data_IF_681721495212
#
_entry.id   IF_681721495212
#
_cell.length_a   1.000
_cell.length_b   1.000
_cell.length_c   1.000
_cell.angle_alpha   90.00
_cell.angle_beta   90.00
_cell.angle_gamma   90.00
#
_symmetry.space_group_name_H-M   'P 1'
#
loop_
_entity.id
_entity.type
_entity.pdbx_description
1 polymer ?
#
# COMPACT_ATOMS: atom_id res chain seq x y z
N UNK A 1 18.80 11.01 -11.38
CA UNK A 1 20.25 11.72 -10.28
C UNK A 1 19.47 13.16 -10.10
N UNK A 2 18.51 13.90 -9.35
CA UNK A 2 17.76 15.04 -8.96
C UNK A 2 19.16 16.19 -9.01
N UNK A 3 19.13 17.40 -9.25
CA UNK A 3 19.71 18.75 -8.72
C UNK A 3 19.47 18.58 -7.49
N UNK A 4 20.99 19.03 -7.08
CA UNK A 4 21.28 19.34 -5.68
C UNK A 4 21.79 20.20 -6.15
N UNK A 5 21.26 21.22 -4.79
CA UNK A 5 21.77 22.51 -4.19
C UNK A 5 23.20 22.79 -3.82
N UNK A 6 23.73 23.45 -4.57
CA UNK A 6 25.27 23.53 -4.31
C UNK A 6 25.31 24.74 -4.14
N UNK A 7 25.56 25.57 -2.50
CA UNK A 7 26.31 27.08 -2.07
C UNK A 7 27.08 27.57 -3.29
N UNK A 8 26.47 28.56 -4.10
CA UNK A 8 27.63 28.97 -5.00
C UNK A 8 28.57 30.46 -4.84
N UNK A 9 27.97 30.81 -3.45
CA UNK A 9 28.88 32.28 -3.22
C UNK A 9 28.66 32.34 -1.67
N UNK A 10 30.03 32.44 -1.44
CA UNK A 10 29.79 32.63 0.51
C UNK A 10 30.62 34.31 0.91
N UNK A 11 29.68 35.20 1.46
CA UNK A 11 29.68 36.26 1.56
C UNK A 11 30.38 36.68 3.18
N UNK A 12 31.19 37.68 3.01
CA UNK A 12 31.93 38.35 4.59
C UNK A 12 31.31 39.97 4.54
N UNK A 13 31.20 40.57 6.09
CA UNK A 13 30.86 42.22 6.12
C UNK A 13 32.24 42.37 4.92
N UNK A 14 31.87 43.33 4.22
CA UNK A 14 32.46 44.67 3.37
C UNK A 14 32.49 44.23 2.23
N UNK A 15 32.37 42.70 1.40
CA UNK A 15 32.27 42.11 -0.12
C UNK A 15 31.20 42.93 -0.39
N UNK A 16 31.73 43.00 -2.11
CA UNK A 16 30.65 43.81 -3.00
C UNK A 16 30.29 42.26 -3.52
N UNK A 17 28.53 42.26 -3.31
CA UNK A 17 27.87 41.05 -4.10
C UNK A 17 27.53 41.58 -5.13
N UNK A 18 27.81 40.98 -6.63
CA UNK A 18 27.20 41.40 -7.93
C UNK A 18 25.89 40.53 -8.11
N UNK A 19 25.23 40.99 -9.25
CA UNK A 19 24.45 40.68 -9.34
C UNK A 19 24.50 39.20 -9.77
N UNK A 20 25.39 38.55 -10.39
CA UNK A 20 25.43 37.45 -11.06
C UNK A 20 25.36 36.55 -9.75
N UNK A 21 26.57 36.90 -8.69
CA UNK A 21 26.49 35.81 -7.74
C UNK A 21 25.01 35.60 -7.00
N UNK A 22 24.19 36.73 -6.84
CA UNK A 22 22.55 36.27 -6.11
C UNK A 22 22.27 35.87 -7.24
N UNK A 23 21.99 36.05 -8.50
CA UNK A 23 21.14 35.25 -9.67
C UNK A 23 21.81 33.89 -9.87
N UNK A 24 22.93 33.61 -9.56
CA UNK A 24 23.55 31.75 -9.72
C UNK A 24 22.89 31.00 -8.33
N UNK A 25 22.78 32.15 -7.29
CA UNK A 25 22.22 30.96 -5.66
C UNK A 25 20.60 30.83 -6.32
N UNK A 26 19.88 31.95 -6.77
CA UNK A 26 18.33 31.53 -7.27
C UNK A 26 18.32 30.77 -8.41
N UNK A 27 19.08 30.49 -9.17
CA UNK A 27 19.00 30.02 -10.29
C UNK A 27 19.13 28.18 -9.90
N UNK A 28 20.59 28.13 -8.81
CA UNK A 28 20.41 26.56 -8.49
C UNK A 28 19.21 26.42 -7.17
N UNK A 29 18.85 27.10 -6.62
CA UNK A 29 17.84 26.65 -5.79
C UNK A 29 16.35 26.67 -6.68
N UNK A 30 16.01 27.07 -7.49
CA UNK A 30 15.65 27.19 -8.68
C UNK A 30 15.40 25.73 -9.09
N UNK A 31 16.10 25.38 -9.51
CA UNK A 31 16.79 23.77 -10.47
C UNK A 31 16.75 22.88 -9.24
N UNK A 32 17.11 23.25 -8.03
CA UNK A 32 16.69 21.65 -7.20
C UNK A 32 14.97 21.59 -6.87
N UNK A 33 14.31 22.84 -7.29
CA UNK A 33 12.75 22.34 -7.04
C UNK A 33 11.73 22.06 -8.44
N UNK A 34 13.08 21.53 -9.99
CA UNK A 34 12.48 21.64 -10.87
C UNK A 34 11.78 20.04 -10.74
N UNK A 35 10.25 19.95 -11.31
CA UNK A 35 9.34 18.80 -11.38
C UNK A 35 10.14 17.48 -11.95
N UNK A 36 10.74 17.78 -12.97
CA UNK A 36 11.81 16.64 -13.50
C UNK A 36 13.28 16.32 -13.09
N UNK A 37 13.98 17.01 -12.58
CA UNK A 37 15.56 17.12 -12.11
C UNK A 37 15.22 17.47 -10.79
N UNK A 38 14.88 18.08 -10.32
CA UNK A 38 14.77 18.78 -8.72
C UNK A 38 15.54 17.63 -7.90
N UNK A 39 15.26 17.86 -6.54
CA UNK A 39 16.30 17.02 -5.55
C UNK A 39 14.84 15.83 -5.09
N UNK A 40 15.92 15.29 -5.07
CA UNK A 40 14.77 13.80 -4.13
C UNK A 40 14.64 13.77 -2.55
N UNK A 41 14.33 12.94 -2.00
CA UNK A 41 14.20 12.91 -0.56
C UNK A 41 14.83 11.05 -0.25
N UNK A 42 15.74 10.65 -0.42
CA UNK A 42 16.17 10.03 -0.38
C UNK A 42 17.31 9.50 0.21
N UNK A 43 17.46 10.83 1.23
CA UNK A 43 18.61 10.73 2.43
C UNK A 43 19.81 10.67 1.73
N UNK A 44 20.33 10.67 0.94
CA UNK A 44 21.52 10.94 0.27
C UNK A 44 22.09 12.49 0.53
N UNK A 45 23.62 12.91 0.25
CA UNK A 45 23.80 13.97 1.19
C UNK A 45 23.40 15.22 -0.64
N UNK A 46 23.11 16.27 -0.12
CA UNK A 46 22.22 17.61 -0.51
C UNK A 46 21.07 17.35 -1.52
N UNK A 47 20.49 16.01 -1.45
CA UNK A 47 19.29 15.67 -1.24
C UNK A 47 18.28 16.24 -0.19
N UNK A 48 16.91 15.55 -0.19
CA UNK A 48 16.24 15.64 0.81
C UNK A 48 16.24 14.68 1.80
N UNK A 49 16.37 15.00 2.92
CA UNK A 49 16.38 13.49 4.08
C UNK A 49 15.06 12.82 3.57
N UNK A 50 15.20 11.26 4.27
CA UNK A 50 14.02 10.73 4.15
C UNK A 50 12.59 10.99 4.90
N UNK A 51 11.93 11.02 4.07
CA UNK A 51 10.55 11.58 4.35
C UNK A 51 10.13 10.41 5.60
N UNK A 52 10.03 10.59 6.73
CA UNK A 52 9.44 9.86 8.32
C UNK A 52 8.02 10.41 8.29
N UNK A 53 7.56 11.46 7.69
CA UNK A 53 5.90 11.80 8.71
C UNK A 53 5.29 12.17 7.16
N UNK A 54 4.12 11.87 7.29
CA UNK A 54 3.03 12.83 6.25
C UNK A 54 2.14 12.51 7.53
N UNK A 55 1.85 14.65 7.48
CA UNK A 55 0.74 14.75 8.39
C UNK A 55 -0.67 15.06 7.61
N UNK A 56 -1.09 14.84 6.42
CA UNK A 56 -2.27 15.44 5.36
C UNK A 56 -3.49 14.44 5.86
N UNK A 57 -4.53 14.94 6.14
CA UNK A 57 -5.27 13.95 6.25
C UNK A 57 -5.99 12.75 4.98
N UNK A 58 -5.72 13.50 4.09
CA UNK A 58 -5.16 12.72 2.57
C UNK A 58 -4.05 12.46 2.02
N UNK A 59 -3.74 11.41 1.56
CA UNK A 59 -2.30 11.00 0.32
C UNK A 59 -2.90 10.56 -0.78
N UNK A 60 -2.71 11.28 -2.10
CA UNK A 60 -3.19 10.40 -3.06
C UNK A 60 -2.12 10.07 -3.54
N UNK A 61 -2.03 9.01 -4.29
CA UNK A 61 -1.40 8.53 -5.21
C UNK A 61 -1.61 8.10 -6.67
N UNK A 62 -0.64 8.34 -7.31
CA UNK A 62 -0.98 8.54 -8.85
C UNK A 62 -1.68 9.41 -9.24
N UNK A 63 -1.14 9.94 -10.55
CA UNK A 63 -1.48 10.75 -11.63
C UNK A 63 -2.89 11.00 -12.50
N UNK A 64 -3.81 9.68 -11.82
CA UNK A 64 -4.82 9.80 -12.62
C UNK A 64 -4.94 9.40 -14.24
N UNK A 65 -3.80 8.90 -15.16
CA UNK A 65 -3.68 8.31 -16.04
C UNK A 65 -4.37 7.14 -16.47
N UNK A 66 -5.19 7.01 -17.40
CA UNK A 66 -5.81 5.46 -18.05
C UNK A 66 -5.34 4.46 -18.23
N UNK A 67 -5.20 3.78 -17.88
CA UNK A 67 -4.81 2.43 -18.11
C UNK A 67 -3.30 2.45 -17.15
N UNK A 68 -2.83 2.94 -16.09
CA UNK A 68 -1.98 3.19 -15.42
C UNK A 68 -2.34 2.69 -14.26
N UNK A 69 -1.74 1.52 -13.68
CA UNK A 69 -1.58 0.49 -12.05
C UNK A 69 -0.67 1.61 -11.36
N UNK A 70 -1.07 1.99 -10.11
CA UNK A 70 -0.70 2.12 -8.83
C UNK A 70 0.29 1.79 -8.16
N UNK A 71 1.68 1.41 -8.48
CA UNK A 71 2.43 0.67 -6.94
C UNK A 71 2.88 1.34 -6.05
N UNK A 72 2.73 0.96 -4.94
CA UNK A 72 3.29 1.17 -3.35
C UNK A 72 4.44 0.11 -3.40
N UNK A 73 5.58 -0.03 -3.18
CA UNK A 73 6.24 -0.74 -2.97
C UNK A 73 7.20 -0.76 -1.40
N UNK A 74 7.29 -1.33 -0.52
CA UNK A 74 7.82 -1.87 0.57
C UNK A 74 9.07 -2.35 0.49
N UNK A 75 10.61 -1.41 0.50
CA UNK A 75 11.75 -1.73 0.12
C UNK A 75 11.99 -2.52 1.02
N UNK A 76 12.52 -3.75 0.81
CA UNK A 76 13.39 -4.85 2.05
C UNK A 76 14.42 -4.80 1.51
N UNK A 77 15.25 -5.29 2.31
CA UNK A 77 16.74 -5.42 2.66
C UNK A 77 16.92 -7.00 1.55
N UNK A 78 16.16 -7.86 1.37
CA UNK A 78 16.35 -9.27 0.79
C UNK A 78 15.05 -8.90 -0.20
N UNK A 79 13.68 -8.93 0.32
CA UNK A 79 12.38 -8.85 -0.35
C UNK A 79 11.49 -7.73 -0.28
N UNK A 80 11.25 -7.10 -1.27
CA UNK A 80 10.12 -6.55 -1.20
C UNK A 80 8.61 -6.88 -1.21
N UNK A 81 7.82 -6.01 -0.61
CA UNK A 81 6.44 -6.29 -0.56
C UNK A 81 5.98 -5.03 -1.31
N UNK A 82 4.60 -5.47 -2.29
CA UNK A 82 4.34 -4.78 -3.22
C UNK A 82 2.59 -4.58 -2.79
N UNK A 83 2.08 -3.30 -2.79
CA UNK A 83 0.42 -3.37 -2.60
C UNK A 83 0.15 -2.67 -4.40
N UNK A 84 -0.56 -3.21 -5.02
CA UNK A 84 -0.46 -2.78 -6.49
C UNK A 84 -2.18 -1.87 -6.95
N UNK A 85 -2.68 -1.00 -7.05
CA UNK A 85 -4.19 -0.59 -7.78
C UNK A 85 -4.12 -0.83 -9.13
N UNK A 86 -4.66 -2.02 -9.57
CA UNK A 86 -4.95 -2.32 -11.00
C UNK A 86 -5.82 -1.66 -11.33
N UNK A 87 -5.64 -0.74 -12.22
CA UNK A 87 -6.49 0.75 -13.57
C UNK A 87 -7.53 -0.11 -14.05
N UNK A 88 -7.13 -0.98 -14.57
CA UNK A 88 -8.07 -1.59 -15.69
C UNK A 88 -9.02 -2.59 -15.22
N UNK A 89 -8.62 -3.24 -14.23
CA UNK A 89 -8.98 -4.60 -13.35
C UNK A 89 -10.12 -3.79 -12.40
N UNK A 90 -10.15 -3.11 -11.98
CA UNK A 90 -10.37 -1.79 -10.44
C UNK A 90 -10.57 -3.20 -9.37
N UNK A 91 -9.46 -3.53 -9.00
CA UNK A 91 -9.12 -4.08 -7.75
C UNK A 91 -7.42 -3.97 -6.71
N UNK A 92 -7.20 -4.41 -5.70
CA UNK A 92 -5.76 -4.32 -5.06
C UNK A 92 -5.71 -5.72 -5.44
N UNK A 93 -4.21 -5.52 -6.07
CA UNK A 93 -3.32 -6.80 -5.74
C UNK A 93 -1.95 -6.66 -4.75
N UNK A 94 -1.69 -7.72 -4.07
CA UNK A 94 -0.65 -8.10 -3.22
C UNK A 94 0.39 -9.22 -3.73
N UNK A 95 1.17 -8.63 -3.20
CA UNK A 95 2.53 -9.75 -3.95
C UNK A 95 2.80 -10.53 -2.78
N UNK A 96 2.31 -10.34 -1.71
CA UNK A 96 2.97 -11.15 -0.73
C UNK A 96 1.25 -11.35 -0.07
N UNK A 97 1.48 -12.71 1.35
CA UNK A 97 0.72 -12.27 2.27
C UNK A 97 0.34 -11.73 3.16
N UNK A 98 -1.38 -11.69 3.20
CA UNK A 98 -1.72 -10.72 4.01
C UNK A 98 -2.04 -11.15 5.56
N UNK A 99 -1.19 -11.28 6.56
CA UNK A 99 -1.31 -11.53 7.82
C UNK A 99 -2.05 -10.72 8.67
N UNK A 100 -3.28 -11.42 9.26
CA UNK A 100 -4.40 -10.52 9.96
C UNK A 100 -3.86 -11.30 11.29
N UNK A 101 -3.03 -9.77 12.35
CA UNK A 101 -2.52 -10.57 13.50
C UNK A 101 -3.92 -10.70 14.52
N UNK A 102 -3.86 -11.70 15.40
CA UNK A 102 -4.67 -11.59 16.25
C UNK A 102 -5.75 -11.88 16.18
N UNK A 103 -6.84 -11.44 16.97
CA UNK A 103 -8.51 -11.86 16.53
C UNK A 103 -8.61 -10.77 15.86
N UNK A 104 -8.26 -9.78 15.28
CA UNK A 104 -8.87 -8.82 14.10
C UNK A 104 -9.46 -9.58 12.75
N UNK A 105 -10.27 -8.87 12.08
CA UNK A 105 -11.24 -8.97 11.16
C UNK A 105 -11.43 -8.91 9.90
N UNK A 106 -11.18 -9.76 8.86
CA UNK A 106 -11.82 -8.96 7.38
C UNK A 106 -12.95 -9.06 7.64
N UNK A 107 -13.62 -7.47 7.28
CA UNK A 107 -14.93 -7.55 7.38
C UNK A 107 -15.86 -7.01 6.22
N UNK A 108 -16.98 -7.53 5.73
CA UNK A 108 -17.20 -7.62 4.31
C UNK A 108 -18.95 -6.64 5.22
N UNK A 109 -19.00 -5.68 3.81
CA UNK A 109 -20.18 -5.01 3.82
C UNK A 109 -20.20 -4.26 5.17
N UNK A 110 -20.24 -4.99 6.43
CA UNK A 110 -20.46 -4.98 8.15
C UNK A 110 -19.76 -5.51 9.00
N UNK A 111 -20.13 -5.34 10.27
CA UNK A 111 -19.32 -5.97 11.46
C UNK A 111 -20.01 -7.48 11.84
N UNK A 112 -20.59 -7.42 11.01
CA UNK A 112 -21.61 -9.08 11.14
C UNK A 112 -21.65 -10.40 10.34
N UNK A 113 -20.32 -9.37 9.08
CA UNK A 113 -20.12 -10.48 7.94
C UNK A 113 -18.45 -10.28 8.24
N UNK A 114 -17.58 -11.27 8.78
CA UNK A 114 -16.02 -11.57 8.69
C UNK A 114 -15.74 -12.70 8.64
N UNK A 115 -14.42 -12.50 8.35
CA UNK A 115 -13.46 -13.95 8.62
C UNK A 115 -12.56 -13.50 9.70
N UNK A 116 -12.26 -13.86 10.87
CA UNK A 116 -10.72 -14.41 11.58
C UNK A 116 -10.65 -15.41 12.34
N UNK A 117 -9.35 -15.29 13.13
CA UNK A 117 -9.38 -16.47 14.11
C UNK A 117 -9.10 -16.17 15.43
N UNK A 118 -10.29 -16.69 16.22
CA UNK A 118 -11.06 -16.35 17.59
C UNK A 118 -10.24 -16.88 18.55
N UNK A 119 -9.12 -17.86 18.22
CA UNK A 119 -8.36 -18.60 18.89
C UNK A 119 -7.52 -19.71 17.94
N UNK A 120 -6.15 -19.61 18.46
CA UNK A 120 -5.28 -20.53 17.45
C UNK A 120 -5.88 -21.71 17.25
N UNK A 121 -4.66 -21.79 16.00
CA UNK A 121 -5.68 -23.26 15.25
C UNK A 121 -7.68 -23.40 14.93
N UNK A 122 -8.24 -22.55 15.06
CA UNK A 122 -9.44 -21.99 14.85
C UNK A 122 -9.54 -21.08 13.25
N UNK A 123 -10.03 -21.34 12.32
CA UNK A 123 -10.65 -20.48 11.14
C UNK A 123 -12.30 -19.85 11.43
N UNK A 124 -12.45 -18.47 11.40
CA UNK A 124 -14.02 -18.48 11.89
C UNK A 124 -14.38 -17.87 10.75
N UNK A 125 -15.66 -18.90 10.14
CA UNK A 125 -16.32 -17.92 8.91
C UNK A 125 -17.89 -16.87 9.57
N UNK A 126 -18.04 -16.27 9.69
CA UNK A 126 -19.20 -15.58 10.58
C UNK A 126 -20.13 -15.06 9.53
N UNK A 127 -21.60 -14.87 9.54
CA UNK A 127 -22.46 -14.25 8.72
C UNK A 127 -24.03 -14.40 9.45
N UNK A 128 -24.43 -12.77 9.69
CA UNK A 128 -25.71 -13.23 10.16
C UNK A 128 -27.20 -13.90 9.65
N UNK A 129 -27.12 -14.52 8.43
CA UNK A 129 -28.10 -14.86 7.94
C UNK A 129 -27.71 -16.50 7.16
N UNK A 130 -26.66 -16.16 6.05
CA UNK A 130 -26.32 -17.41 5.19
C UNK A 130 -25.19 -17.13 4.65
N UNK A 131 -23.99 -18.42 5.22
CA UNK A 131 -23.06 -18.66 4.58
C UNK A 131 -23.20 -19.29 2.89
N UNK A 132 -23.09 -18.93 1.97
CA UNK A 132 -23.12 -19.67 0.58
C UNK A 132 -22.02 -20.35 -0.05
N UNK A 133 -21.68 -21.70 -0.13
CA UNK A 133 -20.46 -21.95 -0.68
C UNK A 133 -20.99 -22.45 -2.10
N UNK A 134 -20.62 -21.66 -3.14
CA UNK A 134 -21.34 -22.40 -4.48
C UNK A 134 -20.14 -22.95 -5.54
N UNK A 135 -19.53 -24.48 -5.49
CA UNK A 135 -18.63 -24.68 -6.16
C UNK A 135 -18.91 -25.72 -6.80
N UNK A 136 -18.39 -26.78 -7.60
CA UNK A 136 -18.76 -27.87 -8.48
C UNK A 136 -18.82 -28.85 -7.58
N UNK A 137 -17.41 -29.06 -6.24
CA UNK A 137 -17.20 -29.84 -5.97
C UNK A 137 -16.53 -29.11 -4.20
N UNK A 138 -17.37 -28.93 -3.18
CA UNK A 138 -16.54 -29.78 -2.04
C UNK A 138 -16.25 -30.57 -1.08
N UNK A 139 -14.92 -30.10 -0.96
CA UNK A 139 -14.07 -31.28 -0.52
C UNK A 139 -13.98 -31.17 1.03
N UNK A 140 -14.36 -31.79 1.97
CA UNK A 140 -14.05 -31.49 3.31
C UNK A 140 -13.16 -32.91 4.07
N UNK A 141 -12.16 -32.68 4.39
CA UNK A 141 -11.22 -34.08 4.41
C UNK A 141 -10.74 -33.73 6.11
N UNK A 142 -11.80 -33.65 6.96
CA UNK A 142 -12.22 -33.67 8.15
C UNK A 142 -13.78 -34.18 8.82
N UNK A 143 -13.83 -34.44 9.90
CA UNK A 143 -14.88 -34.35 10.65
C UNK A 143 -15.96 -33.44 10.66
N UNK A 144 -17.24 -33.44 9.75
CA UNK A 144 -18.19 -32.50 9.86
C UNK A 144 -19.48 -32.55 10.75
N UNK A 145 -19.43 -31.92 12.02
CA UNK A 145 -20.08 -31.88 12.70
C UNK A 145 -21.28 -30.40 12.31
N UNK A 146 -22.52 -30.90 12.94
CA UNK A 146 -23.89 -29.93 12.13
C UNK A 146 -24.55 -30.00 13.42
N UNK A 147 -24.38 -28.75 13.87
CA UNK A 147 -25.53 -28.82 15.19
C UNK A 147 -27.14 -28.62 15.07
N UNK A 148 -26.67 -28.07 14.02
CA UNK A 148 -28.69 -28.13 13.13
C UNK A 148 -29.11 -28.85 12.09
N UNK A 149 -29.88 -28.80 11.85
CA UNK A 149 -30.44 -29.83 10.41
C UNK A 149 -29.92 -29.33 8.97
N UNK A 150 -29.44 -31.03 8.56
CA UNK A 150 -28.81 -30.87 7.55
C UNK A 150 -29.75 -31.29 6.49
N UNK A 151 -29.84 -30.40 5.18
CA UNK A 151 -31.39 -30.85 4.32
C UNK A 151 -29.82 -31.01 2.92
N UNK A 152 -30.44 -32.17 2.45
CA UNK A 152 -29.68 -32.52 1.35
C UNK A 152 -30.50 -32.40 0.01
N UNK A 153 -30.46 -31.30 -0.85
CA UNK A 153 -31.53 -31.26 -2.04
C UNK A 153 -31.82 -32.44 -2.93
N UNK A 154 -30.22 -33.00 -3.61
CA UNK A 154 -30.63 -33.93 -4.79
C UNK A 154 -29.88 -35.43 -3.62
N UNK A 155 -31.35 -36.83 -3.43
CA UNK A 155 -30.86 -37.81 -3.29
C UNK A 155 -30.31 -38.40 -4.08
N UNK A 156 -29.33 -38.65 -4.53
CA UNK A 156 -28.56 -39.64 -5.35
C UNK A 156 -27.35 -40.07 -3.80
N UNK A 157 -27.99 -40.94 -3.75
CA UNK A 157 -27.68 -42.27 -3.18
C UNK A 157 -25.82 -42.16 -2.69
N UNK A 158 -25.99 -41.82 -1.49
CA UNK A 158 -25.10 -42.35 -0.21
C UNK A 158 -24.64 -44.19 -0.52
N UNK A 159 -24.23 -44.89 -1.22
CA UNK A 159 -24.03 -45.95 -1.35
C UNK A 159 -22.68 -46.35 -0.61
#
# INVERSE_FOLDING_TARGET
MGATYTRQSSYTDGDVIQASDTNNEFDQLLAAFNESTGHTHDGTSQEGGPITKLLGNTLTFGAGTSGTDITVTFDGETNDGVLKWMEDEDYFEFSDDILIASTEKIQFRDTGLYINSSADGQLDIVADTEIQIAATTVDINGLVDISGNLTVGDRKSVV
#
